data_IF_524967981194
#
_entry.id   IF_524967981194
#
_cell.length_a   1.000
_cell.length_b   1.000
_cell.length_c   1.000
_cell.angle_alpha   90.00
_cell.angle_beta   90.00
_cell.angle_gamma   90.00
#
_symmetry.space_group_name_H-M   'P 1'
#
loop_
_entity.id
_entity.type
_entity.pdbx_description
1 polymer ?
#
# COMPACT_ATOMS: atom_id res chain seq x y z
N UNK A 1 4.72 -27.49 36.88
CA UNK A 1 3.67 -28.10 35.38
C UNK A 1 4.13 -28.65 34.24
N UNK A 2 3.96 -29.73 34.19
CA UNK A 2 4.09 -31.02 33.68
C UNK A 2 4.61 -30.71 31.89
N UNK A 3 5.60 -30.69 31.20
CA UNK A 3 5.58 -30.38 29.81
C UNK A 3 4.95 -31.49 29.00
N UNK A 4 4.42 -30.97 28.20
CA UNK A 4 3.27 -31.30 27.23
C UNK A 4 4.22 -32.58 26.60
N UNK A 5 4.47 -34.23 26.16
CA UNK A 5 5.29 -35.20 26.04
C UNK A 5 5.19 -34.94 24.53
N UNK A 6 6.37 -35.34 23.60
CA UNK A 6 6.30 -35.14 21.94
C UNK A 6 5.13 -35.74 21.25
N UNK A 7 4.65 -37.16 21.65
CA UNK A 7 3.45 -37.43 20.91
C UNK A 7 2.23 -36.63 20.95
N UNK A 8 2.32 -35.88 22.23
CA UNK A 8 0.88 -35.20 22.24
C UNK A 8 1.40 -33.82 21.59
N UNK A 9 2.33 -33.41 21.28
CA UNK A 9 2.66 -32.13 20.12
C UNK A 9 1.94 -32.48 19.12
N UNK A 10 2.36 -33.64 18.54
CA UNK A 10 2.48 -34.47 17.06
C UNK A 10 1.22 -34.62 16.62
N UNK A 11 0.23 -35.33 17.46
CA UNK A 11 -1.16 -35.47 17.46
C UNK A 11 -1.84 -33.95 17.70
N UNK A 12 -1.67 -32.79 18.55
CA UNK A 12 -2.06 -32.11 18.16
C UNK A 12 -1.90 -31.11 16.56
N UNK A 13 -0.62 -31.15 16.10
CA UNK A 13 -0.10 -30.64 15.25
C UNK A 13 -1.45 -31.12 14.28
N UNK A 14 -1.32 -33.18 13.88
CA UNK A 14 -2.12 -33.09 13.01
C UNK A 14 -3.97 -32.67 13.14
N UNK A 15 -4.03 -32.97 14.50
CA UNK A 15 -5.72 -32.21 14.56
C UNK A 15 -6.01 -31.49 14.33
N UNK A 16 -4.43 -29.90 14.21
CA UNK A 16 -4.77 -28.47 13.35
C UNK A 16 -4.88 -28.59 12.10
N UNK A 17 -3.99 -29.78 11.48
CA UNK A 17 -3.78 -29.98 9.93
C UNK A 17 -5.22 -30.46 9.62
N UNK A 18 -5.77 -31.23 9.77
CA UNK A 18 -7.37 -32.02 9.52
C UNK A 18 -8.06 -30.60 9.92
N UNK A 19 -8.21 -29.55 11.07
CA UNK A 19 -9.28 -29.07 11.56
C UNK A 19 -8.76 -27.32 10.66
N UNK A 20 -7.56 -27.26 9.73
CA UNK A 20 -7.19 -26.00 9.59
C UNK A 20 -7.92 -25.83 8.23
N UNK A 21 -8.97 -25.99 8.16
CA UNK A 21 -9.85 -25.15 6.64
C UNK A 21 -10.38 -23.42 6.63
N UNK A 22 -9.06 -23.09 6.28
CA UNK A 22 -9.86 -21.77 6.37
C UNK A 22 -11.04 -21.39 5.67
N UNK A 23 -11.41 -20.92 6.20
CA UNK A 23 -12.71 -20.50 6.50
C UNK A 23 -13.08 -18.95 5.71
N UNK A 24 -13.29 -18.68 4.29
CA UNK A 24 -12.84 -17.85 3.30
C UNK A 24 -14.38 -17.58 3.36
N UNK A 25 -14.62 -16.29 3.39
CA UNK A 25 -15.91 -15.68 3.04
C UNK A 25 -15.98 -14.99 1.79
N UNK A 26 -16.78 -15.41 0.90
CA UNK A 26 -16.30 -14.37 -0.61
C UNK A 26 -16.88 -13.39 -0.31
N UNK A 27 -16.52 -11.52 -0.72
CA UNK A 27 -16.33 -10.66 -0.60
C UNK A 27 -16.97 -9.70 -2.43
N UNK A 28 -16.03 -10.33 -2.91
CA UNK A 28 -16.68 -9.48 -4.57
C UNK A 28 -15.72 -9.68 -5.02
N UNK A 29 -15.87 -8.62 -6.41
CA UNK A 29 -14.85 -9.02 -7.83
C UNK A 29 -14.36 -7.68 -8.61
N UNK A 30 -13.05 -7.37 -8.61
CA UNK A 30 -12.77 -5.59 -9.58
C UNK A 30 -13.20 -6.33 -10.82
N UNK A 31 -13.21 -5.17 -11.58
CA UNK A 31 -13.06 -4.80 -12.87
C UNK A 31 -12.01 -5.85 -14.00
N UNK A 32 -11.16 -6.54 -12.75
CA UNK A 32 -9.87 -7.44 -13.71
C UNK A 32 -10.40 -8.39 -13.69
N UNK A 33 -11.40 -9.07 -12.90
CA UNK A 33 -11.89 -10.54 -12.24
C UNK A 33 -11.05 -11.17 -10.68
N UNK A 34 -10.07 -10.36 -10.20
CA UNK A 34 -10.04 -10.61 -9.02
C UNK A 34 -10.61 -10.56 -8.20
N UNK A 35 -10.92 -12.12 -7.06
CA UNK A 35 -11.65 -12.37 -6.11
C UNK A 35 -10.95 -11.51 -4.96
N UNK A 36 -12.03 -11.18 -4.16
CA UNK A 36 -11.55 -10.88 -2.93
C UNK A 36 -12.95 -11.60 -1.78
N UNK A 37 -11.66 -12.27 -0.83
CA UNK A 37 -12.14 -12.51 0.71
C UNK A 37 -11.75 -12.09 1.97
N UNK A 38 -13.32 -12.49 2.69
CA UNK A 38 -12.65 -12.30 4.13
C UNK A 38 -12.12 -13.48 4.82
N UNK A 39 -10.92 -13.78 5.71
CA UNK A 39 -10.69 -14.99 6.48
C UNK A 39 -11.44 -15.01 7.93
N UNK A 40 -12.78 -15.49 8.20
CA UNK A 40 -13.04 -15.95 9.38
C UNK A 40 -11.91 -16.69 10.16
N UNK A 41 -11.82 -16.33 11.75
CA UNK A 41 -11.29 -17.30 12.54
C UNK A 41 -9.53 -16.92 12.71
N UNK A 42 -8.94 -16.10 12.05
CA UNK A 42 -7.88 -15.66 13.11
C UNK A 42 -7.81 -14.56 13.70
N UNK A 43 -7.10 -14.72 15.10
CA UNK A 43 -7.39 -13.60 15.87
C UNK A 43 -6.82 -12.47 16.37
N UNK A 44 -5.50 -12.28 14.88
CA UNK A 44 -4.61 -11.45 15.17
C UNK A 44 -3.85 -10.76 13.33
N UNK A 45 -4.56 -9.99 13.30
CA UNK A 45 -3.71 -8.65 11.95
C UNK A 45 -4.37 -9.31 10.30
N UNK A 46 -4.52 -10.34 9.75
CA UNK A 46 -4.69 -10.53 8.51
C UNK A 46 -6.17 -10.82 8.19
N UNK A 47 -7.36 -10.23 8.29
CA UNK A 47 -8.84 -11.15 8.38
C UNK A 47 -8.75 -10.64 6.72
N UNK A 48 -8.08 -10.26 5.24
CA UNK A 48 -8.63 -10.34 4.35
C UNK A 48 -7.55 -10.68 3.53
N UNK A 49 -7.43 -11.04 2.10
CA UNK A 49 -7.49 -11.42 1.12
C UNK A 49 -7.65 -11.38 -0.53
N UNK A 50 -6.99 -11.78 -1.81
CA UNK A 50 -7.60 -12.00 -2.79
C UNK A 50 -6.72 -13.18 -3.80
N UNK A 51 -7.26 -13.62 -4.31
CA UNK A 51 -6.69 -14.32 -5.67
C UNK A 51 -6.97 -13.94 -7.05
N UNK A 52 -5.78 -13.42 -7.62
CA UNK A 52 -5.54 -12.71 -8.85
C UNK A 52 -6.45 -14.06 -9.79
N UNK A 53 -7.29 -13.41 -11.15
CA UNK A 53 -7.84 -14.23 -12.16
C UNK A 53 -6.73 -14.72 -13.04
N UNK A 54 -5.75 -14.50 -13.07
CA UNK A 54 -4.28 -14.58 -13.82
C UNK A 54 -3.19 -14.38 -12.81
N UNK A 55 -1.91 -15.12 -13.64
CA UNK A 55 -0.55 -14.57 -13.06
C UNK A 55 -0.01 -13.41 -13.71
N UNK A 56 -0.76 -12.98 -14.50
CA UNK A 56 -0.29 -11.64 -15.06
C UNK A 56 -1.27 -10.34 -14.75
N UNK A 57 -2.71 -11.21 -13.93
CA UNK A 57 -3.65 -9.92 -13.36
C UNK A 57 -2.98 -8.55 -13.08
N UNK A 58 -3.18 -7.66 -13.48
CA UNK A 58 -3.17 -5.58 -13.40
C UNK A 58 -2.97 -6.01 -11.65
N UNK A 59 -2.47 -5.13 -10.79
CA UNK A 59 -2.46 -5.12 -9.23
C UNK A 59 -3.67 -4.61 -8.50
N UNK A 60 -4.62 -4.78 -7.85
CA UNK A 60 -5.92 -4.54 -7.49
C UNK A 60 -5.44 -3.23 -7.34
N UNK A 61 -7.09 -2.49 -7.50
CA UNK A 61 -7.47 -1.05 -7.50
C UNK A 61 -6.83 -0.18 -6.04
N UNK A 62 -6.52 0.60 -5.96
CA UNK A 62 -6.35 1.72 -4.73
C UNK A 62 -7.22 1.39 -3.95
N UNK A 63 -8.71 1.36 -4.35
CA UNK A 63 -9.87 1.38 -2.85
C UNK A 63 -9.68 -0.35 -2.33
N UNK A 64 -9.37 -1.40 -3.25
CA UNK A 64 -9.07 -2.76 -2.77
C UNK A 64 -7.99 -2.61 -1.82
N UNK A 65 -6.69 -2.38 -2.57
CA UNK A 65 -5.59 -2.25 -1.93
C UNK A 65 -5.85 -1.34 -0.48
N UNK A 66 -6.35 -0.29 -0.52
CA UNK A 66 -7.09 0.18 0.85
C UNK A 66 -8.07 -0.86 2.06
N UNK A 67 -9.03 -1.40 1.17
CA UNK A 67 -9.87 -2.79 2.28
C UNK A 67 -8.92 -3.57 2.59
N UNK A 68 -8.13 -4.72 1.45
CA UNK A 68 -7.24 -5.18 2.05
C UNK A 68 -6.34 -5.01 3.11
N UNK A 69 -5.40 -3.65 3.07
CA UNK A 69 -4.58 -2.97 4.02
C UNK A 69 -5.53 -2.63 5.27
N UNK A 70 -6.70 -2.87 5.75
CA UNK A 70 -7.54 -2.90 7.05
C UNK A 70 -7.69 -1.06 7.16
N UNK A 71 -7.19 -0.24 6.05
CA UNK A 71 -7.39 1.28 6.37
C UNK A 71 -9.10 1.93 6.00
N UNK A 72 -9.35 0.92 5.12
CA UNK A 72 -10.98 0.95 5.03
C UNK A 72 -11.69 -0.14 5.52
N UNK A 73 -12.77 0.09 5.96
CA UNK A 73 -13.56 -0.97 6.52
C UNK A 73 -14.47 -1.95 5.50
N UNK A 74 -15.38 -1.23 4.91
CA UNK A 74 -15.72 -1.79 3.91
C UNK A 74 -15.48 -2.14 2.64
N UNK A 75 -15.94 -2.97 2.07
CA UNK A 75 -15.22 -2.96 0.36
C UNK A 75 -15.57 -1.67 -0.46
N UNK A 76 -15.26 -1.94 -1.78
CA UNK A 76 -15.08 -0.92 -1.96
C UNK A 76 -16.71 -1.43 -3.18
N UNK A 77 -17.55 -0.26 -3.89
CA UNK A 77 -18.79 -0.43 -4.33
C UNK A 77 -18.67 -0.10 -6.17
N UNK A 78 -19.33 -1.08 -6.33
CA UNK A 78 -19.45 -1.03 -8.11
C UNK A 78 -19.12 0.71 -8.61
N UNK A 79 -20.11 1.38 -8.30
CA UNK A 79 -20.56 2.82 -8.28
C UNK A 79 -19.12 3.86 -8.30
N UNK A 80 -18.52 3.62 -7.15
CA UNK A 80 -17.22 4.54 -6.62
C UNK A 80 -16.18 3.80 -7.81
N UNK A 81 -16.23 2.66 -8.24
CA UNK A 81 -15.02 2.69 -9.48
C UNK A 81 -15.88 3.68 -10.91
N UNK A 82 -16.75 3.12 -10.84
CA UNK A 82 -17.46 4.21 -11.72
C UNK A 82 -16.74 5.86 -11.69
N UNK A 83 -17.26 6.00 -10.38
CA UNK A 83 -16.72 7.59 -10.26
C UNK A 83 -15.09 8.05 -10.32
N UNK A 84 -14.64 7.26 -9.79
CA UNK A 84 -13.16 7.22 -10.18
C UNK A 84 -13.05 7.41 -11.74
N UNK A 85 -12.77 6.19 -12.18
CA UNK A 85 -12.87 6.46 -13.87
C UNK A 85 -13.14 7.67 -14.25
N UNK A 86 -14.07 8.26 -14.09
CA UNK A 86 -15.14 9.86 -14.45
C UNK A 86 -13.94 10.64 -14.00
N UNK A 87 -13.58 10.51 -12.93
CA UNK A 87 -12.80 11.68 -12.27
C UNK A 87 -11.48 11.86 -12.97
N UNK A 88 -11.04 10.41 -13.38
CA UNK A 88 -9.33 10.31 -13.91
C UNK A 88 -9.62 11.02 -15.42
N UNK A 89 -10.99 10.41 -16.01
CA UNK A 89 -10.76 11.29 -17.52
C UNK A 89 -11.27 12.81 -17.36
N UNK A 90 -11.84 12.86 -16.43
CA UNK A 90 -12.10 14.46 -16.10
C UNK A 90 -11.09 15.22 -15.79
N UNK A 91 -9.31 14.99 -15.12
CA UNK A 91 -8.50 15.48 -14.63
C UNK A 91 -7.36 14.95 -15.91
N UNK A 92 -7.50 14.30 -16.42
CA UNK A 92 -6.40 14.22 -17.89
C UNK A 92 -6.90 14.95 -19.18
N UNK A 93 -8.26 15.22 -19.02
CA UNK A 93 -8.78 16.38 -20.04
C UNK A 93 -7.81 17.98 -19.23
N UNK A 94 -8.01 18.13 -18.23
CA UNK A 94 -7.93 19.40 -17.54
C UNK A 94 -6.13 19.68 -17.30
N UNK A 95 -5.42 18.56 -17.19
CA UNK A 95 -3.92 18.43 -17.23
C UNK A 95 -3.54 18.76 -18.25
N UNK A 96 -4.29 18.39 -19.60
CA UNK A 96 -3.65 17.84 -21.07
C UNK A 96 -4.53 19.68 -21.61
N UNK A 97 -5.46 20.18 -20.62
CA UNK A 97 -5.67 21.53 -21.63
C UNK A 97 -4.29 22.57 -20.45
N UNK A 98 -4.23 22.30 -19.06
CA UNK A 98 -2.81 23.27 -18.34
C UNK A 98 -1.87 23.43 -18.75
N UNK A 99 -1.09 21.84 -19.23
CA UNK A 99 0.16 21.38 -20.22
C UNK A 99 -0.09 22.38 -21.67
N UNK A 100 -1.16 22.58 -21.97
CA UNK A 100 -1.15 23.75 -23.24
C UNK A 100 -1.25 24.82 -22.90
N UNK A 101 -1.53 25.29 -22.08
CA UNK A 101 -1.56 26.69 -21.51
C UNK A 101 -0.65 27.19 -20.87
N UNK A 102 0.16 26.24 -20.02
CA UNK A 102 1.20 26.52 -19.37
C UNK A 102 2.00 27.50 -19.89
N UNK A 103 2.79 28.14 -18.97
CA UNK A 103 3.93 28.77 -19.71
C UNK A 103 5.16 28.13 -19.08
N UNK A 104 5.53 27.68 -20.41
CA UNK A 104 6.79 27.12 -20.66
C UNK A 104 8.41 27.99 -19.82
N UNK A 105 8.69 27.66 -18.83
CA UNK A 105 9.52 28.09 -17.64
C UNK A 105 10.80 27.25 -18.72
N UNK A 106 11.38 27.81 -19.45
CA UNK A 106 13.10 27.38 -19.84
C UNK A 106 13.49 27.51 -18.09
N UNK A 107 13.77 26.28 -17.60
CA UNK A 107 14.65 26.14 -17.13
C UNK A 107 16.16 26.33 -17.61
N UNK A 108 16.76 27.22 -17.48
CA UNK A 108 17.95 27.51 -18.09
C UNK A 108 18.31 26.85 -16.93
N UNK A 109 18.92 25.69 -17.50
CA UNK A 109 20.03 24.81 -16.90
C UNK A 109 20.81 25.29 -16.90
N UNK A 110 21.48 26.30 -16.37
CA UNK A 110 22.96 27.09 -16.03
C UNK A 110 23.50 26.09 -15.03
N UNK A 111 24.57 26.02 -15.59
CA UNK A 111 25.38 24.73 -15.23
C UNK A 111 26.70 25.31 -13.92
N UNK A 112 25.78 25.96 -13.29
CA UNK A 112 26.73 26.76 -12.41
C UNK A 112 25.39 26.51 -11.22
N UNK A 113 25.21 25.39 -10.93
CA UNK A 113 24.97 25.00 -9.34
C UNK A 113 26.54 25.60 -8.89
N UNK A 114 26.80 27.08 -8.85
CA UNK A 114 27.64 27.70 -7.74
C UNK A 114 26.71 27.39 -6.35
N UNK A 115 27.23 26.25 -5.95
CA UNK A 115 26.79 25.73 -4.15
C UNK A 115 25.82 26.61 -4.05
N UNK A 116 24.65 26.77 -4.12
CA UNK A 116 23.91 27.51 -2.51
C UNK A 116 23.85 27.17 -1.25
N UNK A 117 24.88 27.76 -0.60
CA UNK A 117 25.31 27.53 1.01
C UNK A 117 24.49 28.41 1.18
N UNK A 118 23.71 27.05 1.92
CA UNK A 118 22.63 27.28 2.71
C UNK A 118 23.15 28.30 4.32
N UNK A 119 22.20 29.35 4.72
CA UNK A 119 22.94 30.07 5.42
C UNK A 119 23.60 29.55 6.36
N UNK A 120 24.99 29.63 7.32
CA UNK A 120 25.44 29.05 8.29
C UNK A 120 25.49 29.58 9.14
N UNK A 121 24.69 28.94 10.32
CA UNK A 121 24.84 29.91 11.82
C UNK A 121 25.79 29.59 12.36
N UNK A 122 26.11 30.30 13.20
CA UNK A 122 27.81 30.09 13.72
C UNK A 122 27.66 29.60 15.28
N UNK A 123 26.00 29.53 15.91
CA UNK A 123 25.79 28.79 16.81
C UNK A 123 24.72 27.37 16.51
N UNK A 124 25.27 26.92 15.67
CA UNK A 124 24.52 26.04 15.13
C UNK A 124 25.76 24.90 14.98
N UNK A 125 25.48 23.90 15.68
CA UNK A 125 26.98 22.56 15.35
C UNK A 125 26.39 21.53 14.12
N UNK A 126 27.25 22.22 13.38
CA UNK A 126 27.89 21.08 12.24
C UNK A 126 27.91 19.41 12.16
N UNK A 127 28.57 19.44 13.22
CA UNK A 127 28.60 17.96 13.50
C UNK A 127 28.72 18.20 15.17
N UNK A 128 27.51 16.95 16.15
CA UNK A 128 27.89 17.08 17.06
C UNK A 128 28.61 16.55 17.85
N UNK A 129 29.30 16.94 18.69
CA UNK A 129 30.42 16.99 19.75
C UNK A 129 31.96 17.21 19.14
N UNK A 130 32.43 18.22 18.12
CA UNK A 130 33.33 18.20 17.45
C UNK A 130 33.27 19.94 17.47
N UNK A 131 33.93 20.19 19.10
CA UNK A 131 34.33 21.73 19.06
C UNK A 131 35.66 21.97 18.45
N UNK A 132 35.19 23.01 17.40
CA UNK A 132 36.64 23.69 16.81
C UNK A 132 37.32 24.45 17.89
N UNK A 133 38.39 23.66 18.28
CA UNK A 133 39.28 24.47 19.34
C UNK A 133 40.25 25.69 18.41
N UNK A 134 39.85 27.21 19.14
CA UNK A 134 40.32 27.92 18.98
C UNK A 134 42.14 27.95 18.48
#
# INVERSE_FOLDING_TARGET
MSRPGVWHTVWMNFKKSLAAREMKKYVGEDVHGNRYYQILGKRKSVMRGYDPKSLSSPEPSVEWLAWLKGTRKHPPSGEEARVRTMNQQAQSVEDANLARNAPRVEVSRNKEAASISYPRYPDLEDQPGVHKRR
#
